data_IF_801431245299
#
_entry.id   IF_801431245299
#
_cell.length_a   1.000
_cell.length_b   1.000
_cell.length_c   1.000
_cell.angle_alpha   90.00
_cell.angle_beta   90.00
_cell.angle_gamma   90.00
#
_symmetry.space_group_name_H-M   'P 1'
#
loop_
_entity.id
_entity.type
_entity.pdbx_description
1 polymer ?
#
# COMPACT_ATOMS: atom_id res chain seq x y z
N UNK A 1 25.43 -9.69 -37.57
CA UNK A 1 23.63 -10.27 -37.45
C UNK A 1 23.00 -10.66 -36.43
N UNK A 2 21.91 -9.17 -36.44
CA UNK A 2 21.16 -8.87 -34.99
C UNK A 2 20.35 -9.92 -34.58
N UNK A 3 20.63 -10.17 -33.40
CA UNK A 3 19.54 -10.89 -32.31
C UNK A 3 18.08 -10.30 -32.23
N UNK A 4 17.20 -10.82 -32.94
CA UNK A 4 16.23 -10.04 -32.76
C UNK A 4 15.56 -10.26 -31.14
N UNK A 5 15.21 -10.00 -30.01
CA UNK A 5 14.42 -10.15 -28.84
C UNK A 5 13.28 -10.56 -29.20
N UNK A 6 13.19 -12.21 -29.15
CA UNK A 6 12.32 -12.83 -28.42
C UNK A 6 10.72 -12.26 -27.98
N UNK A 7 9.94 -12.07 -29.09
CA UNK A 7 8.45 -11.70 -28.99
C UNK A 7 8.29 -12.27 -27.47
N UNK A 8 7.35 -11.11 -26.11
CA UNK A 8 7.37 -11.77 -24.88
C UNK A 8 5.94 -12.74 -24.82
N UNK A 9 6.63 -13.54 -24.39
CA UNK A 9 5.80 -14.60 -24.43
C UNK A 9 4.55 -14.74 -23.33
N UNK A 10 3.45 -14.48 -24.15
CA UNK A 10 2.38 -14.29 -23.29
C UNK A 10 2.01 -15.60 -21.46
N UNK A 11 2.34 -15.19 -20.46
CA UNK A 11 2.26 -15.10 -19.03
C UNK A 11 0.69 -15.13 -18.57
N UNK A 12 0.77 -15.96 -18.12
CA UNK A 12 -0.52 -15.72 -16.82
C UNK A 12 -1.87 -15.90 -17.36
N UNK A 13 -2.99 -15.38 -17.19
CA UNK A 13 -3.98 -15.68 -17.99
C UNK A 13 -3.88 -15.29 -19.42
N UNK A 14 -3.12 -14.59 -19.84
CA UNK A 14 -3.14 -14.19 -21.41
C UNK A 14 -2.08 -15.13 -21.99
N UNK A 15 -1.23 -16.06 -21.39
CA UNK A 15 -1.43 -17.19 -21.77
C UNK A 15 -2.62 -18.15 -22.47
N UNK A 16 -3.43 -18.55 -21.39
CA UNK A 16 -4.49 -18.85 -21.48
C UNK A 16 -5.69 -18.63 -22.88
N UNK A 17 -5.48 -17.37 -23.65
CA UNK A 17 -6.15 -17.30 -24.25
C UNK A 17 -5.90 -17.69 -25.75
N UNK A 18 -4.84 -18.54 -25.88
CA UNK A 18 -4.20 -19.40 -26.93
C UNK A 18 -5.33 -20.47 -26.64
N UNK A 19 -6.10 -20.96 -27.76
CA UNK A 19 -7.10 -22.05 -27.82
C UNK A 19 -6.19 -23.15 -27.45
N UNK A 20 -6.20 -24.33 -26.66
CA UNK A 20 -6.12 -25.56 -26.43
C UNK A 20 -4.64 -25.34 -25.43
N UNK A 21 -4.17 -24.28 -25.02
CA UNK A 21 -3.03 -24.00 -23.74
C UNK A 21 -3.36 -24.47 -22.37
N UNK A 22 -4.56 -24.53 -22.10
CA UNK A 22 -5.33 -24.67 -21.09
C UNK A 22 -5.81 -26.12 -20.96
N UNK A 23 -6.16 -26.75 -21.92
CA UNK A 23 -6.42 -28.20 -21.89
C UNK A 23 -5.24 -28.98 -21.82
N UNK A 24 -4.64 -28.52 -22.73
CA UNK A 24 -2.59 -28.91 -22.60
C UNK A 24 -2.24 -28.95 -20.95
N UNK A 25 -2.31 -28.31 -20.23
CA UNK A 25 -1.80 -28.11 -18.71
C UNK A 25 -2.93 -28.95 -17.67
N UNK A 26 -3.72 -28.82 -18.18
CA UNK A 26 -4.74 -30.17 -17.42
C UNK A 26 -4.52 -31.09 -17.67
N UNK A 27 -4.30 -31.30 -19.10
CA UNK A 27 -4.20 -32.96 -19.62
C UNK A 27 -2.86 -33.76 -18.69
N UNK A 28 -1.72 -32.62 -18.60
CA UNK A 28 -0.45 -32.94 -18.14
C UNK A 28 -0.65 -33.66 -16.99
N UNK A 29 -1.33 -32.18 -16.33
CA UNK A 29 -1.70 -32.48 -14.61
C UNK A 29 -2.41 -33.46 -14.57
N UNK A 30 -3.43 -34.35 -15.30
CA UNK A 30 -4.64 -35.36 -14.83
C UNK A 30 -3.35 -37.07 -15.32
N UNK A 31 -2.66 -36.87 -16.36
CA UNK A 31 -1.93 -37.96 -16.47
C UNK A 31 -0.60 -38.02 -15.39
N UNK A 32 -0.28 -36.84 -14.73
CA UNK A 32 1.03 -37.21 -13.59
C UNK A 32 -0.26 -37.35 -12.11
N UNK A 33 -1.02 -37.15 -11.94
CA UNK A 33 -1.48 -37.13 -10.69
C UNK A 33 -2.59 -38.84 -10.81
N UNK A 34 -2.92 -39.02 -12.51
CA UNK A 34 -3.98 -40.54 -12.21
C UNK A 34 -2.66 -41.75 -12.57
N UNK A 35 -1.63 -41.42 -13.59
CA UNK A 35 -0.94 -42.67 -14.18
C UNK A 35 -1.66 -43.38 -15.08
N UNK A 36 -2.84 -42.70 -15.97
CA UNK A 36 -3.78 -43.60 -16.42
C UNK A 36 -2.93 -44.65 -17.48
N UNK A 37 -3.44 -45.59 -17.72
CA UNK A 37 -3.04 -46.78 -18.66
C UNK A 37 -3.96 -46.98 -20.09
N UNK A 38 -4.87 -45.96 -19.86
CA UNK A 38 -6.29 -45.94 -21.41
C UNK A 38 -6.33 -44.39 -21.31
N UNK A 39 -6.40 -43.47 -22.26
CA UNK A 39 -7.03 -42.28 -22.51
C UNK A 39 -8.57 -41.49 -21.47
N UNK A 40 -9.12 -42.51 -21.55
CA UNK A 40 -10.48 -42.66 -21.16
C UNK A 40 -10.68 -42.08 -20.02
N UNK A 41 -9.96 -42.44 -18.84
CA UNK A 41 -10.24 -41.74 -17.44
C UNK A 41 -9.74 -39.67 -17.73
N UNK A 42 -9.11 -39.67 -18.17
CA UNK A 42 -8.29 -38.51 -18.50
C UNK A 42 -9.56 -37.13 -19.44
N UNK A 43 -9.59 -37.87 -20.29
CA UNK A 43 -10.77 -37.29 -21.02
C UNK A 43 -12.37 -36.97 -20.06
N UNK A 44 -12.67 -37.62 -19.40
CA UNK A 44 -13.10 -37.74 -18.32
C UNK A 44 -13.53 -36.59 -17.36
N UNK A 45 -12.57 -36.53 -16.87
CA UNK A 45 -11.93 -35.36 -16.12
C UNK A 45 -11.62 -33.75 -16.97
N UNK A 46 -11.40 -34.38 -18.04
CA UNK A 46 -11.24 -32.62 -18.77
C UNK A 46 -12.76 -32.20 -19.30
N UNK A 47 -13.76 -33.55 -19.07
CA UNK A 47 -14.83 -33.02 -19.98
C UNK A 47 -15.15 -32.81 -21.29
N UNK A 48 -14.13 -33.81 -22.01
CA UNK A 48 -13.74 -34.15 -23.35
C UNK A 48 -13.88 -35.21 -23.73
N UNK A 49 -13.94 -35.78 -25.24
CA UNK A 49 -14.18 -37.14 -25.71
C UNK A 49 -12.84 -37.21 -25.98
N UNK A 50 -12.82 -39.10 -25.97
CA UNK A 50 -11.77 -39.65 -25.78
C UNK A 50 -10.46 -38.99 -27.43
N UNK A 51 -11.25 -39.01 -28.17
CA UNK A 51 -10.60 -38.17 -29.65
C UNK A 51 -10.18 -37.08 -29.28
N UNK A 52 -10.69 -36.21 -28.82
CA UNK A 52 -10.21 -34.88 -28.29
C UNK A 52 -9.03 -35.06 -27.16
N UNK A 53 -9.00 -36.21 -26.34
CA UNK A 53 -8.10 -36.40 -25.46
C UNK A 53 -6.81 -37.01 -26.26
N UNK A 54 -6.83 -37.85 -27.24
CA UNK A 54 -5.61 -38.38 -28.01
C UNK A 54 -5.29 -37.11 -28.85
N UNK A 55 -5.79 -36.47 -29.88
CA UNK A 55 -5.48 -34.99 -30.50
C UNK A 55 -4.38 -34.61 -28.95
N UNK A 56 -5.08 -34.42 -27.92
CA UNK A 56 -4.51 -33.60 -27.18
C UNK A 56 -2.54 -34.21 -26.52
N UNK A 57 -2.86 -35.68 -26.48
CA UNK A 57 -1.80 -36.16 -26.66
C UNK A 57 -0.80 -36.39 -27.88
N UNK A 58 -1.09 -36.44 -29.11
CA UNK A 58 -0.41 -35.88 -29.81
C UNK A 58 0.03 -35.21 -30.12
N UNK A 59 -0.45 -34.25 -29.61
CA UNK A 59 0.08 -32.66 -29.94
C UNK A 59 1.12 -32.56 -28.73
N UNK A 60 1.29 -33.09 -27.43
CA UNK A 60 2.10 -33.01 -26.72
C UNK A 60 3.42 -33.90 -26.57
N UNK A 61 2.79 -35.27 -27.07
CA UNK A 61 4.13 -35.94 -27.21
C UNK A 61 4.95 -35.53 -28.40
N UNK A 62 4.33 -34.99 -29.95
CA UNK A 62 5.67 -34.02 -30.76
C UNK A 62 6.44 -32.86 -30.38
N UNK A 63 5.12 -32.42 -28.78
CA UNK A 63 6.74 -31.44 -28.16
C UNK A 63 7.05 -32.20 -26.78
N UNK A 64 7.45 -33.12 -27.02
CA UNK A 64 8.17 -34.51 -26.03
C UNK A 64 7.65 -33.72 -24.41
N UNK A 65 6.64 -34.01 -24.42
CA UNK A 65 6.09 -32.85 -22.82
C UNK A 65 5.65 -34.40 -22.02
N UNK A 66 4.51 -35.64 -22.79
CA UNK A 66 4.18 -36.40 -22.76
C UNK A 66 4.67 -37.79 -23.38
N UNK A 67 4.61 -38.82 -22.55
CA UNK A 67 4.98 -40.29 -23.41
C UNK A 67 4.29 -41.21 -22.67
N UNK A 68 4.00 -42.77 -23.13
CA UNK A 68 3.81 -43.81 -22.99
C UNK A 68 4.88 -44.44 -22.38
N UNK A 69 4.75 -44.97 -21.09
CA UNK A 69 6.21 -45.51 -20.50
C UNK A 69 5.22 -46.70 -19.81
N UNK A 70 5.49 -47.68 -19.90
CA UNK A 70 5.26 -49.03 -19.32
C UNK A 70 3.87 -49.12 -19.08
N UNK A 71 3.43 -48.66 -20.04
CA UNK A 71 1.78 -48.83 -20.54
C UNK A 71 0.77 -47.58 -19.74
N UNK A 72 1.76 -47.03 -19.49
CA UNK A 72 1.48 -45.34 -18.64
C UNK A 72 1.16 -44.37 -19.57
N UNK A 73 0.39 -43.42 -19.27
CA UNK A 73 0.39 -42.19 -19.65
C UNK A 73 1.14 -41.44 -19.19
N UNK A 74 2.22 -40.65 -19.14
CA UNK A 74 2.86 -39.68 -17.86
C UNK A 74 3.62 -39.05 -18.64
N UNK A 75 3.64 -37.25 -18.09
CA UNK A 75 4.60 -36.29 -18.54
C UNK A 75 6.01 -36.80 -18.30
N UNK A 76 6.62 -36.07 -19.30
CA UNK A 76 8.42 -36.21 -19.24
C UNK A 76 8.40 -35.55 -18.36
N UNK A 77 10.37 -35.19 -17.89
CA UNK A 77 11.09 -34.49 -16.95
C UNK A 77 10.38 -32.95 -17.68
N UNK A 78 10.94 -32.32 -19.40
CA UNK A 78 9.97 -31.35 -19.59
C UNK A 78 8.73 -31.18 -19.60
N UNK A 79 7.84 -31.87 -19.81
CA UNK A 79 6.30 -31.46 -19.51
C UNK A 79 6.04 -31.33 -18.21
N UNK A 80 6.85 -31.97 -17.20
CA UNK A 80 6.62 -31.48 -15.74
C UNK A 80 7.27 -29.99 -15.16
N UNK A 81 8.27 -29.56 -15.71
CA UNK A 81 8.89 -28.82 -15.24
C UNK A 81 8.32 -27.51 -16.28
N UNK A 82 7.50 -28.18 -17.45
CA UNK A 82 6.74 -27.35 -18.29
C UNK A 82 5.14 -26.86 -17.08
N UNK A 83 4.68 -27.63 -16.59
CA UNK A 83 3.66 -27.70 -16.03
C UNK A 83 4.07 -26.65 -14.75
N UNK A 84 5.29 -26.69 -13.77
CA UNK A 84 5.35 -26.43 -12.67
C UNK A 84 5.61 -24.41 -12.91
N UNK A 85 6.35 -24.25 -14.35
CA UNK A 85 6.44 -22.98 -14.86
C UNK A 85 4.84 -22.00 -15.33
N UNK A 86 4.59 -22.86 -16.09
CA UNK A 86 3.13 -22.22 -16.27
C UNK A 86 2.04 -22.11 -15.29
N UNK A 87 1.86 -23.45 -13.74
CA UNK A 87 1.06 -23.00 -12.54
C UNK A 87 1.73 -21.63 -11.99
N UNK A 88 2.84 -21.66 -11.66
CA UNK A 88 3.77 -20.81 -11.56
C UNK A 88 3.43 -19.32 -11.79
N UNK A 89 3.59 -19.25 -13.30
CA UNK A 89 3.21 -17.40 -14.02
C UNK A 89 1.93 -17.15 -13.48
N UNK A 90 0.83 -18.72 -13.45
CA UNK A 90 -0.45 -18.63 -13.20
C UNK A 90 -1.32 -17.80 -12.28
N UNK A 91 -0.28 -18.39 -10.81
CA UNK A 91 -0.52 -18.31 -9.81
C UNK A 91 -0.21 -16.32 -9.52
N UNK A 92 0.82 -16.17 -10.04
CA UNK A 92 1.80 -14.65 -9.56
C UNK A 92 0.52 -14.18 -10.27
N UNK A 93 0.38 -14.46 -11.69
CA UNK A 93 -0.57 -13.58 -12.66
C UNK A 93 -2.15 -13.17 -11.29
N UNK A 94 -2.54 -14.23 -11.20
CA UNK A 94 -3.88 -14.49 -11.11
C UNK A 94 -3.75 -13.46 -9.33
N UNK A 95 -3.03 -13.66 -8.76
CA UNK A 95 -1.87 -13.03 -7.19
C UNK A 95 -2.47 -11.55 -7.36
N UNK A 96 -1.35 -10.92 -8.65
CA UNK A 96 -1.39 -9.71 -8.76
C UNK A 96 -3.13 -9.30 -9.19
N UNK A 97 -3.70 -10.28 -10.55
CA UNK A 97 -4.99 -9.16 -10.12
C UNK A 97 -6.04 -9.67 -9.17
N UNK A 98 -6.17 -10.17 -8.18
CA UNK A 98 -6.87 -10.42 -7.29
C UNK A 98 -6.45 -9.07 -5.95
N UNK A 99 -5.40 -8.54 -6.34
CA UNK A 99 -4.96 -7.45 -5.54
C UNK A 99 -6.09 -5.95 -5.78
N UNK A 100 -6.22 -6.23 -7.12
CA UNK A 100 -6.92 -4.97 -8.10
C UNK A 100 -8.50 -5.32 -7.28
N UNK A 101 -9.04 -6.65 -6.89
CA UNK A 101 -10.52 -6.81 -7.28
C UNK A 101 -10.79 -6.65 -5.36
N UNK A 102 -10.08 -5.94 -4.54
CA UNK A 102 -10.84 -5.85 -3.00
C UNK A 102 -11.90 -5.45 -3.20
N UNK A 103 -13.09 -5.98 -2.89
CA UNK A 103 -14.53 -5.58 -2.64
C UNK A 103 -14.36 -5.40 -1.34
N UNK A 104 -14.44 -4.25 -0.95
CA UNK A 104 -14.66 -3.90 0.74
C UNK A 104 -16.17 -4.06 0.67
N UNK A 105 -16.52 -4.73 1.42
CA UNK A 105 -18.02 -5.04 1.74
C UNK A 105 -18.37 -4.20 2.78
N UNK A 106 -17.05 -3.88 3.94
CA UNK A 106 -17.45 -2.85 5.00
C UNK A 106 -16.49 -2.09 5.91
N UNK A 107 -16.38 -0.97 5.81
CA UNK A 107 -15.77 -0.69 6.64
C UNK A 107 -15.56 0.41 7.85
N UNK A 108 -14.50 0.48 8.84
CA UNK A 108 -14.45 0.78 10.34
C UNK A 108 -14.57 2.12 10.14
N UNK A 109 -15.02 3.22 10.79
CA UNK A 109 -15.23 4.67 10.70
C UNK A 109 -15.27 5.19 12.27
N UNK A 110 -14.79 6.37 12.54
CA UNK A 110 -15.17 7.19 13.62
C UNK A 110 -16.40 7.99 13.37
N UNK A 111 -17.00 7.61 14.46
CA UNK A 111 -18.52 8.41 13.82
C UNK A 111 -18.29 10.12 14.57
N UNK A 112 -18.94 11.15 13.36
CA UNK A 112 -18.85 12.62 14.22
C UNK A 112 -19.53 13.01 15.03
N UNK A 113 -21.03 12.03 14.87
CA UNK A 113 -22.14 11.95 15.45
C UNK A 113 -22.70 10.57 15.91
N UNK A 114 -24.10 11.08 16.66
CA UNK A 114 -24.35 9.72 17.09
C UNK A 114 -25.30 9.25 15.84
N UNK A 115 -24.75 7.66 15.32
CA UNK A 115 -25.40 7.54 14.27
C UNK A 115 -25.89 6.20 14.39
N UNK A 116 -27.20 5.79 13.81
CA UNK A 116 -28.08 4.31 14.02
C UNK A 116 -27.99 3.61 13.01
N UNK A 117 -28.17 2.62 12.70
CA UNK A 117 -28.23 1.58 11.82
C UNK A 117 -29.14 2.00 10.59
N UNK A 118 -28.33 1.82 9.27
CA UNK A 118 -29.13 2.23 7.71
C UNK A 118 -29.28 4.12 8.21
N UNK A 119 -28.53 4.98 8.58
CA UNK A 119 -28.42 6.13 8.66
C UNK A 119 -26.91 6.27 7.43
N UNK A 120 -27.28 7.07 6.55
CA UNK A 120 -26.92 7.33 4.90
C UNK A 120 -25.64 8.36 6.00
N UNK A 121 -23.98 8.05 5.72
CA UNK A 121 -22.67 8.61 5.70
C UNK A 121 -22.08 8.95 4.75
N UNK A 122 -21.51 10.29 4.89
CA UNK A 122 -20.50 10.74 4.31
C UNK A 122 -19.43 9.92 5.13
N UNK A 123 -17.67 9.65 4.02
CA UNK A 123 -16.93 9.02 4.56
C UNK A 123 -15.37 10.25 4.31
N UNK A 124 -14.77 10.50 5.28
CA UNK A 124 -13.90 11.49 4.67
C UNK A 124 -12.48 11.24 6.25
N UNK A 125 -11.51 11.55 5.51
CA UNK A 125 -10.44 11.33 6.63
C UNK A 125 -10.53 12.97 7.62
N UNK A 126 -10.28 12.58 8.86
CA UNK A 126 -10.60 13.34 9.39
C UNK A 126 -9.65 13.34 10.78
N UNK A 127 -8.53 14.15 10.84
CA UNK A 127 -7.50 14.09 11.99
C UNK A 127 -6.78 12.42 12.48
N UNK A 128 -6.28 12.11 10.88
CA UNK A 128 -5.86 11.13 10.06
C UNK A 128 -6.13 10.00 10.55
N UNK A 129 -7.60 9.72 10.32
CA UNK A 129 -9.00 8.42 10.66
C UNK A 129 -9.70 8.64 9.98
N UNK A 130 -10.37 7.79 9.18
CA UNK A 130 -11.51 7.85 8.39
C UNK A 130 -12.74 7.78 9.15
N UNK A 131 -13.08 8.92 9.28
CA UNK A 131 -14.93 9.19 9.61
C UNK A 131 -16.02 9.20 8.98
N UNK A 132 -16.56 9.04 10.01
CA UNK A 132 -17.98 8.88 8.84
C UNK A 132 -19.14 10.14 9.78
N UNK A 133 -19.70 11.43 8.64
CA UNK A 133 -20.33 12.27 8.81
C UNK A 133 -21.90 11.46 8.22
N UNK A 134 -22.91 12.24 8.83
CA UNK A 134 -24.21 11.81 8.40
C UNK A 134 -24.50 12.68 7.52
N UNK A 135 -25.27 12.10 6.58
CA UNK A 135 -25.66 12.32 5.42
C UNK A 135 -24.74 11.96 3.73
N UNK A 136 -25.13 12.67 2.95
CA UNK A 136 -24.58 11.42 1.36
C UNK A 136 -23.82 12.76 0.69
N UNK A 137 -23.57 13.69 1.15
CA UNK A 137 -22.56 14.98 0.50
C UNK A 137 -21.34 14.74 0.11
N UNK A 138 -20.92 13.71 0.26
CA UNK A 138 -19.21 13.59 0.16
C UNK A 138 -19.29 12.68 -1.34
N UNK A 139 -17.66 12.66 -1.41
CA UNK A 139 -17.72 11.51 -2.75
C UNK A 139 -17.47 10.01 -2.78
N UNK A 140 -17.57 9.80 -1.39
CA UNK A 140 -17.52 8.41 -0.77
C UNK A 140 -18.45 8.21 0.37
N UNK A 141 -19.20 7.27 0.42
CA UNK A 141 -20.79 7.18 1.10
C UNK A 141 -20.78 5.90 1.65
N UNK A 142 -21.69 5.88 2.32
CA UNK A 142 -22.44 4.05 2.71
C UNK A 142 -23.61 4.35 3.48
N UNK A 143 -23.63 3.03 4.13
CA UNK A 143 -24.93 2.74 4.84
C UNK A 143 -24.34 2.42 6.08
N UNK A 144 -24.58 2.72 7.71
CA UNK A 144 -24.34 2.24 8.71
C UNK A 144 -25.03 0.94 8.92
N UNK A 145 -23.69 0.18 9.16
CA UNK A 145 -24.39 -1.10 9.25
C UNK A 145 -24.07 -1.42 10.88
N UNK A 146 -23.53 -0.85 11.88
CA UNK A 146 -23.63 -0.97 13.36
C UNK A 146 -23.37 0.57 13.54
N UNK A 147 -24.20 1.09 14.51
CA UNK A 147 -24.57 2.32 14.81
C UNK A 147 -23.56 2.57 15.89
N UNK A 148 -23.48 3.69 16.43
CA UNK A 148 -22.44 3.97 17.64
C UNK A 148 -22.92 5.64 17.93
N UNK A 149 -21.93 6.03 19.36
CA UNK A 149 -22.14 7.24 19.56
C UNK A 149 -20.59 7.92 19.02
N UNK A 150 -20.99 9.50 18.78
CA UNK A 150 -19.54 10.35 18.60
C UNK A 150 -18.66 9.77 19.10
N UNK A 151 -17.53 9.77 18.66
CA UNK A 151 -16.02 9.22 18.40
C UNK A 151 -16.19 7.69 19.05
N UNK A 152 -17.00 6.97 18.50
CA UNK A 152 -16.99 5.35 18.11
C UNK A 152 -16.62 5.01 17.27
N UNK A 153 -16.01 3.82 17.00
CA UNK A 153 -16.09 2.86 15.59
C UNK A 153 -17.43 2.86 15.36
N UNK A 154 -17.98 2.76 14.43
CA UNK A 154 -19.05 1.76 13.35
C UNK A 154 -18.90 1.80 12.30
N UNK A 155 -19.42 0.93 12.23
CA UNK A 155 -19.37 -0.03 10.73
C UNK A 155 -20.23 0.38 9.18
N UNK A 156 -19.75 1.04 8.52
CA UNK A 156 -20.63 1.24 7.53
C UNK A 156 -20.64 0.53 6.41
N UNK A 157 -21.39 -0.08 5.60
CA UNK A 157 -21.90 -1.13 4.41
C UNK A 157 -22.03 -0.35 3.08
N UNK A 158 -21.99 -0.62 1.92
CA UNK A 158 -22.89 -0.20 0.72
C UNK A 158 -22.12 0.83 0.48
N UNK A 159 -20.75 0.57 -0.03
CA UNK A 159 -20.03 1.99 0.24
C UNK A 159 -20.22 1.70 -1.21
N UNK A 160 -20.03 3.12 -1.66
CA UNK A 160 -19.77 4.09 -3.19
C UNK A 160 -18.72 5.09 -3.38
N UNK A 161 -18.12 5.61 -4.27
CA UNK A 161 -17.10 6.29 -4.63
C UNK A 161 -15.99 5.73 -3.55
N UNK A 162 -15.01 7.11 -3.59
CA UNK A 162 -13.51 6.60 -3.05
C UNK A 162 -13.43 8.09 -2.12
N UNK A 163 -12.48 8.00 -0.88
CA UNK A 163 -12.19 9.23 -0.15
C UNK A 163 -11.34 9.55 -0.51
N UNK A 164 -11.86 10.96 -0.80
CA UNK A 164 -10.89 12.14 -1.35
C UNK A 164 -9.34 12.05 -0.29
N UNK A 165 -8.29 12.13 -0.56
CA UNK A 165 -7.32 12.34 0.38
C UNK A 165 -6.88 13.47 0.09
N UNK A 166 -6.80 14.91 1.12
CA UNK A 166 -5.98 15.93 0.92
C UNK A 166 -4.62 15.72 1.61
N UNK A 167 -4.05 15.60 1.24
CA UNK A 167 -2.17 15.71 1.71
C UNK A 167 -2.11 17.52 2.91
N UNK A 168 -1.49 16.87 3.74
CA UNK A 168 -0.81 18.01 4.56
C UNK A 168 0.77 18.22 4.42
N UNK A 169 1.17 19.44 4.24
CA UNK A 169 2.14 19.89 4.39
C UNK A 169 3.16 19.37 5.71
N UNK A 170 4.63 18.79 5.33
CA UNK A 170 5.53 18.80 6.44
C UNK A 170 6.24 19.79 6.31
N UNK A 171 6.23 20.64 7.97
CA UNK A 171 7.46 21.61 8.14
C UNK A 171 8.42 20.99 8.39
N UNK A 172 9.61 20.91 7.85
CA UNK A 172 10.99 20.30 8.76
C UNK A 172 11.67 21.96 8.97
N UNK A 173 12.03 21.78 10.41
CA UNK A 173 13.02 23.04 10.69
C UNK A 173 14.11 22.74 11.54
N UNK A 174 15.24 23.03 10.45
CA UNK A 174 16.41 23.06 10.72
C UNK A 174 16.92 23.48 12.36
N UNK A 175 17.87 23.27 13.42
CA UNK A 175 18.79 23.48 14.03
C UNK A 175 20.58 23.26 13.66
N UNK A 176 20.70 24.45 14.37
CA UNK A 176 22.13 24.71 14.09
C UNK A 176 22.93 24.71 15.65
N UNK A 177 24.99 24.31 15.09
CA UNK A 177 24.76 24.36 16.78
C UNK A 177 25.05 25.66 17.52
N UNK A 178 24.86 27.11 16.63
CA UNK A 178 24.93 28.14 17.17
C UNK A 178 23.28 28.04 17.71
N UNK A 179 21.75 27.49 17.47
CA UNK A 179 20.98 27.58 18.27
C UNK A 179 20.56 26.70 19.18
N UNK A 180 21.63 25.77 18.97
CA UNK A 180 21.70 24.70 20.37
C UNK A 180 22.30 25.65 21.83
N UNK A 181 23.13 26.85 21.39
CA UNK A 181 23.65 27.65 22.77
C UNK A 181 22.98 28.86 22.51
N UNK A 182 21.50 29.01 21.94
CA UNK A 182 20.78 30.03 22.35
C UNK A 182 20.00 29.69 23.50
N UNK A 183 20.13 30.78 24.58
CA UNK A 183 19.52 30.63 25.56
C UNK A 183 17.93 30.87 25.54
N UNK A 184 17.29 31.35 24.76
CA UNK A 184 16.17 31.44 23.71
C UNK A 184 15.50 30.60 23.45
N UNK A 185 16.20 29.42 22.76
CA UNK A 185 15.84 28.16 21.86
C UNK A 185 14.25 27.93 22.58
N UNK A 186 14.00 27.25 23.67
CA UNK A 186 12.77 26.88 24.49
C UNK A 186 11.92 27.93 24.06
N UNK A 187 12.16 28.99 23.62
CA UNK A 187 10.90 29.88 23.49
C UNK A 187 10.23 30.11 22.12
N UNK A 188 11.87 30.04 21.28
CA UNK A 188 11.30 29.93 19.50
C UNK A 188 10.63 28.44 19.08
N UNK A 189 10.95 27.68 19.95
CA UNK A 189 10.46 26.03 19.57
C UNK A 189 9.05 25.74 20.15
N UNK A 190 8.75 26.61 21.21
CA UNK A 190 7.27 27.03 21.80
C UNK A 190 6.21 27.76 20.56
N UNK A 191 7.04 28.52 20.21
CA UNK A 191 6.00 29.45 18.74
C UNK A 191 6.30 28.45 18.05
N UNK A 192 7.01 27.37 17.80
CA UNK A 192 6.77 26.76 16.38
C UNK A 192 5.90 25.41 16.28
N UNK A 193 5.76 25.29 17.82
CA UNK A 193 4.67 23.53 17.95
C UNK A 193 3.40 24.09 18.07
N UNK A 194 2.69 23.76 17.27
CA UNK A 194 1.34 24.21 16.36
C UNK A 194 0.33 23.48 17.57
N UNK A 195 -0.76 22.96 17.09
CA UNK A 195 -1.99 22.92 17.84
C UNK A 195 -1.89 20.82 18.46
N UNK A 196 -2.56 20.93 19.20
CA UNK A 196 -2.48 19.42 19.84
C UNK A 196 -3.52 18.94 18.93
N UNK A 197 -2.74 17.60 18.43
CA UNK A 197 -3.01 16.98 17.17
C UNK A 197 -2.04 16.65 16.22
N UNK A 198 -1.24 17.92 16.08
CA UNK A 198 0.40 17.81 14.81
C UNK A 198 1.01 16.30 15.35
N UNK A 199 1.91 16.35 14.14
CA UNK A 199 2.67 15.40 14.36
C UNK A 199 4.03 16.19 14.22
N UNK A 200 4.52 15.83 15.97
CA UNK A 200 5.60 16.43 16.44
C UNK A 200 6.79 15.13 16.47
N UNK A 201 7.63 15.86 15.68
CA UNK A 201 9.28 14.38 15.62
C UNK A 201 10.10 15.18 15.89
N UNK A 202 11.52 14.61 16.44
CA UNK A 202 12.75 14.98 16.45
C UNK A 202 13.39 13.96 16.12
N UNK A 203 14.65 14.59 14.86
CA UNK A 203 15.58 13.45 14.06
C UNK A 203 16.89 13.66 14.86
N UNK A 204 17.03 13.09 15.61
CA UNK A 204 18.76 13.18 16.40
C UNK A 204 18.21 13.19 17.72
N UNK A 205 19.57 13.50 18.75
CA UNK A 205 19.33 13.34 19.93
C UNK A 205 19.45 15.20 20.58
N UNK A 206 19.87 16.06 19.72
CA UNK A 206 19.69 17.66 20.71
C UNK A 206 18.52 17.80 19.51
N UNK A 207 17.88 17.82 18.73
CA UNK A 207 16.44 18.35 18.28
C UNK A 207 15.44 17.78 19.48
N UNK A 208 15.62 16.29 19.81
CA UNK A 208 15.11 15.89 20.72
C UNK A 208 14.93 16.34 22.20
N UNK A 209 15.92 16.71 22.60
CA UNK A 209 16.27 17.51 24.00
C UNK A 209 15.80 18.58 23.96
N UNK A 210 16.39 19.27 22.84
CA UNK A 210 15.29 20.89 22.53
C UNK A 210 13.96 20.97 22.80
N UNK A 211 13.33 19.85 22.19
CA UNK A 211 12.01 20.11 21.76
C UNK A 211 11.31 19.60 23.24
N UNK A 212 12.00 18.76 24.07
CA UNK A 212 11.04 17.99 25.17
C UNK A 212 11.36 19.15 26.58
N UNK A 213 12.32 19.87 26.15
CA UNK A 213 12.16 21.60 27.45
C UNK A 213 11.60 21.93 26.66
N UNK A 214 10.73 22.25 25.24
CA UNK A 214 10.14 23.19 25.18
C UNK A 214 8.47 23.05 25.37
N UNK A 215 8.10 21.90 24.89
CA UNK A 215 6.78 21.75 25.05
C UNK A 215 6.44 20.27 25.80
N UNK A 216 5.18 20.06 26.39
CA UNK A 216 5.13 19.08 26.94
C UNK A 216 3.96 17.94 26.12
N UNK A 217 4.32 18.44 24.68
CA UNK A 217 3.39 17.71 23.94
C UNK A 217 4.25 16.22 23.64
N UNK A 218 3.86 15.44 22.64
CA UNK A 218 4.45 14.10 22.80
C UNK A 218 4.94 14.62 21.35
N UNK A 219 6.32 14.12 21.35
CA UNK A 219 7.34 13.98 20.40
C UNK A 219 7.94 12.71 19.95
N UNK A 220 7.42 12.57 18.74
CA UNK A 220 7.69 11.20 18.13
C UNK A 220 9.56 11.58 17.36
N UNK A 221 10.26 10.19 18.01
CA UNK A 221 11.82 9.97 17.47
C UNK A 221 12.28 8.96 16.92
N UNK A 222 11.12 7.85 15.95
CA UNK A 222 11.21 6.91 15.33
C UNK A 222 10.86 6.83 14.22
N UNK A 223 11.29 5.99 13.27
CA UNK A 223 11.06 6.22 11.78
C UNK A 223 10.08 7.92 11.94
N UNK A 224 10.87 8.76 11.77
CA UNK A 224 10.46 10.19 11.48
C UNK A 224 9.88 10.59 10.50
N UNK A 225 10.78 10.28 9.25
CA UNK A 225 10.55 10.15 7.92
C UNK A 225 9.04 9.75 7.60
N UNK A 226 9.25 8.13 7.64
CA UNK A 226 7.96 7.09 7.36
C UNK A 226 7.11 7.51 8.06
N UNK A 227 6.83 8.02 9.11
CA UNK A 227 5.72 8.23 9.95
C UNK A 227 4.77 9.78 9.59
N UNK A 228 6.30 10.55 9.45
CA UNK A 228 5.60 12.20 9.15
C UNK A 228 4.92 11.74 7.63
N UNK A 229 4.97 10.85 6.40
CA UNK A 229 4.60 11.19 5.20
C UNK A 229 3.39 10.49 5.02
N UNK A 230 3.39 9.13 5.81
CA UNK A 230 1.94 8.80 6.25
C UNK A 230 0.79 9.80 7.26
N UNK A 231 1.17 10.54 8.23
CA UNK A 231 0.21 11.40 8.68
C UNK A 231 0.04 12.20 7.42
N UNK A 232 0.75 13.33 7.15
CA UNK A 232 1.03 14.11 6.04
C UNK A 232 -0.32 13.26 4.75
N UNK A 233 -0.04 12.31 4.32
CA UNK A 233 -0.73 12.02 3.59
C UNK A 233 -2.33 11.59 3.67
N UNK A 234 -2.45 11.23 4.95
CA UNK A 234 -3.78 11.38 5.68
C UNK A 234 -4.31 12.99 6.34
N UNK A 235 -3.63 14.09 5.63
CA UNK A 235 -3.92 15.35 6.15
C UNK A 235 -3.93 15.55 7.40
N UNK A 236 -2.53 14.89 8.41
CA UNK A 236 -2.21 15.22 9.56
C UNK A 236 -0.81 16.42 9.15
N UNK A 237 -1.29 17.74 9.74
CA UNK A 237 0.47 18.29 9.36
C UNK A 237 1.17 17.88 10.64
N UNK A 238 2.64 17.99 10.00
CA UNK A 238 3.62 17.65 10.96
C UNK A 238 4.60 18.30 11.04
N UNK A 239 5.24 18.37 12.12
CA UNK A 239 6.71 19.35 12.21
C UNK A 239 7.63 18.78 12.49
N UNK A 240 8.87 18.66 11.74
CA UNK A 240 10.11 17.86 12.49
C UNK A 240 11.22 18.42 12.37
N UNK A 241 11.70 18.95 13.61
CA UNK A 241 13.33 19.40 14.10
C UNK A 241 14.23 18.74 13.64
N UNK A 242 15.37 18.86 13.32
CA UNK A 242 16.63 17.65 12.46
C UNK A 242 17.87 18.95 12.77
N UNK A 243 18.97 18.31 12.86
CA UNK A 243 19.80 19.17 12.86
C UNK A 243 20.32 19.40 11.49
N UNK A 244 21.44 20.47 11.13
CA UNK A 244 20.95 21.21 9.80
C UNK A 244 22.11 19.68 8.93
N UNK A 245 23.14 19.31 9.49
CA UNK A 245 23.77 18.41 9.24
C UNK A 245 23.26 17.17 8.95
N UNK A 246 22.29 16.92 9.53
CA UNK A 246 21.09 15.37 9.61
C UNK A 246 19.97 15.71 8.46
N UNK A 247 19.85 17.08 8.20
CA UNK A 247 18.87 16.99 6.66
C UNK A 247 18.77 16.10 6.04
N UNK A 248 20.26 15.99 5.33
CA UNK A 248 20.27 15.35 3.55
C UNK A 248 19.74 14.13 3.96
N UNK A 249 19.61 13.28 5.14
CA UNK A 249 19.42 12.31 5.24
C UNK A 249 18.15 12.03 6.03
N UNK A 250 17.59 12.95 6.01
CA UNK A 250 16.09 12.71 6.40
C UNK A 250 15.56 13.24 5.26
N UNK A 251 15.62 14.24 4.56
CA UNK A 251 15.36 14.23 3.21
C UNK A 251 15.09 13.03 1.90
N UNK A 252 16.19 12.27 2.39
CA UNK A 252 16.44 11.04 1.54
C UNK A 252 14.84 10.12 1.90
N UNK A 253 14.60 10.13 3.11
CA UNK A 253 13.34 9.32 3.53
C UNK A 253 12.29 9.83 3.11
N UNK A 254 12.19 10.93 2.15
CA UNK A 254 11.02 11.43 1.71
C UNK A 254 10.78 11.11 -0.23
N UNK A 255 11.90 10.59 -0.49
CA UNK A 255 12.42 10.45 -1.70
C UNK A 255 11.27 9.04 -2.31
N UNK A 256 10.68 8.83 -3.22
CA UNK A 256 9.66 8.13 -3.57
C UNK A 256 8.49 8.59 -4.70
N UNK A 257 7.41 7.71 -5.10
CA UNK A 257 6.23 8.02 -5.45
C UNK A 257 5.35 9.09 -4.54
N UNK A 258 5.29 10.02 -5.23
CA UNK A 258 3.82 11.19 -4.23
C UNK A 258 4.51 11.66 -3.11
N UNK A 259 5.42 12.30 -2.64
CA UNK A 259 5.89 12.54 -1.53
C UNK A 259 4.93 13.78 -0.89
N UNK A 260 4.69 13.94 0.07
CA UNK A 260 3.70 15.04 0.70
C UNK A 260 4.44 16.81 -0.02
N UNK A 261 3.31 17.79 0.47
CA UNK A 261 4.16 18.60 0.05
C UNK A 261 5.59 19.25 1.54
N UNK A 262 6.10 19.73 1.10
CA UNK A 262 7.53 19.93 2.45
C UNK A 262 8.09 21.34 2.19
N UNK A 263 7.83 22.03 3.60
CA UNK A 263 8.22 23.16 3.75
C UNK A 263 9.44 23.20 4.69
N UNK A 264 10.94 23.33 4.13
CA UNK A 264 12.42 23.43 4.82
C UNK A 264 12.46 24.76 4.88
N UNK A 265 13.23 25.16 6.21
CA UNK A 265 13.13 26.40 7.12
C UNK A 265 13.84 26.39 8.41
N UNK A 266 14.86 26.86 8.17
CA UNK A 266 15.77 27.06 9.56
C UNK A 266 14.92 27.55 10.61
N UNK A 267 14.85 27.61 11.89
CA UNK A 267 14.41 28.07 13.12
C UNK A 267 14.18 29.35 13.20
N UNK A 268 12.74 29.97 13.29
CA UNK A 268 12.36 31.44 12.99
C UNK A 268 13.45 31.53 14.10
N UNK A 269 14.19 33.50 13.57
CA UNK A 269 14.89 34.21 14.61
C UNK A 269 14.23 34.56 15.44
N UNK A 270 14.21 34.44 16.60
CA UNK A 270 13.50 35.04 17.75
C UNK A 270 13.16 36.95 17.60
N UNK A 271 12.40 37.65 17.81
CA UNK A 271 12.21 38.78 18.11
C UNK A 271 13.09 39.11 18.43
N UNK A 272 14.03 40.06 18.66
CA UNK A 272 14.88 40.97 19.41
C UNK A 272 14.09 41.95 19.79
N UNK A 273 14.69 41.56 21.27
CA UNK A 273 14.09 42.88 22.14
C UNK A 273 14.28 43.86 21.65
N UNK A 274 13.06 44.90 21.82
CA UNK A 274 12.79 46.01 20.84
C UNK A 274 14.03 47.20 22.23
N UNK A 275 15.12 47.15 21.62
CA UNK A 275 16.15 47.90 22.54
C UNK A 275 15.02 49.47 23.19
N UNK A 276 14.48 49.63 24.08
CA UNK A 276 13.32 50.58 24.38
C UNK A 276 14.90 52.09 24.13
N UNK A 277 14.18 52.62 23.60
CA UNK A 277 15.09 54.04 23.27
C UNK A 277 15.01 54.51 24.96
N UNK A 278 15.99 54.73 25.44
CA UNK A 278 16.72 55.42 26.26
C UNK A 278 16.28 57.36 26.19
N UNK A 279 15.11 57.72 26.32
CA UNK A 279 15.09 58.97 26.64
C UNK A 279 15.89 59.64 27.68
N UNK A 280 17.31 59.96 27.06
CA UNK A 280 17.74 61.40 28.18
C UNK A 280 16.76 62.29 27.36
#
# INVERSE_FOLDING_TARGET
MATTPGEPRAGGLAGLRRGGSMTELLFLYECETLHPSQLRPVAERLGLTVQAASHTYRQLARRGLVALRDGRYRPTFEGVAWLHETLGRLEDDVRRRLAHLHVIRSTRAVALSDLRRNDPVSLEIRDGLLSARPGSSGTSRGRVARGGAKGRIVEVADLEGIVTLEPSTVSIRTLSESDLADPHLADRLRALVGAEGEYLAAEGLEPFDALRRATPHRIHRFAVGAAAREAARLGVPGTIVVMDRDLPRLLAEFSGPDPPPLDVLPLPKGARPSRGRRRA
#
